data_IF_279728739259
#
_entry.id   IF_279728739259
#
_cell.length_a   1.000
_cell.length_b   1.000
_cell.length_c   1.000
_cell.angle_alpha   90.00
_cell.angle_beta   90.00
_cell.angle_gamma   90.00
#
_symmetry.space_group_name_H-M   'P 1'
#
loop_
_entity.id
_entity.type
_entity.pdbx_description
1 polymer ?
#
# COMPACT_ATOMS: atom_id res chain seq x y z
N UNK A 1 -25.36 -39.13 -22.30
CA UNK A 1 -26.01 -37.63 -22.63
C UNK A 1 -26.43 -37.15 -21.29
N UNK A 2 -26.98 -37.52 -20.49
CA UNK A 2 -27.31 -36.67 -19.04
C UNK A 2 -26.56 -36.91 -18.02
N UNK A 3 -25.30 -37.46 -17.98
CA UNK A 3 -24.74 -38.14 -17.10
C UNK A 3 -23.29 -37.24 -17.08
N UNK A 4 -22.74 -37.47 -18.58
CA UNK A 4 -21.70 -36.68 -19.07
C UNK A 4 -22.07 -35.39 -18.53
N UNK A 5 -23.32 -34.37 -19.00
CA UNK A 5 -23.50 -33.12 -18.41
C UNK A 5 -23.35 -32.42 -17.35
N UNK A 6 -24.21 -33.63 -15.92
CA UNK A 6 -23.88 -33.76 -14.62
C UNK A 6 -21.99 -33.58 -14.15
N UNK A 7 -21.57 -34.33 -15.06
CA UNK A 7 -19.93 -34.86 -14.33
C UNK A 7 -19.27 -33.15 -14.71
N UNK A 8 -19.33 -32.80 -15.75
CA UNK A 8 -18.88 -31.70 -16.47
C UNK A 8 -19.26 -30.25 -15.60
N UNK A 9 -20.67 -30.52 -15.17
CA UNK A 9 -21.26 -29.15 -14.60
C UNK A 9 -20.59 -29.17 -12.64
N UNK A 10 -20.68 -30.24 -12.69
CA UNK A 10 -19.91 -30.92 -11.01
C UNK A 10 -18.39 -30.24 -10.83
N UNK A 11 -17.47 -30.99 -12.41
CA UNK A 11 -16.02 -30.40 -12.17
C UNK A 11 -16.08 -28.91 -12.57
N UNK A 12 -16.67 -28.26 -13.28
CA UNK A 12 -17.13 -26.74 -13.36
C UNK A 12 -17.22 -26.27 -11.74
N UNK A 13 -17.81 -26.62 -11.32
CA UNK A 13 -18.00 -25.87 -9.84
C UNK A 13 -17.19 -25.81 -9.13
N UNK A 14 -16.41 -27.11 -9.43
CA UNK A 14 -15.37 -27.95 -8.07
C UNK A 14 -14.20 -26.69 -8.54
N UNK A 15 -13.77 -26.81 -9.61
CA UNK A 15 -13.01 -25.65 -10.28
C UNK A 15 -12.84 -24.23 -9.97
N UNK A 16 -14.37 -23.62 -10.18
CA UNK A 16 -14.61 -22.38 -9.68
C UNK A 16 -14.10 -22.26 -7.69
N UNK A 17 -14.56 -23.18 -7.06
CA UNK A 17 -14.52 -23.17 -5.77
C UNK A 17 -13.69 -23.20 -5.58
N UNK A 18 -12.71 -23.74 -6.02
CA UNK A 18 -10.80 -23.54 -5.77
C UNK A 18 -10.22 -22.48 -6.17
N UNK A 19 -10.56 -21.70 -7.44
CA UNK A 19 -9.88 -20.40 -7.61
C UNK A 19 -10.78 -19.83 -6.68
N UNK A 20 -12.20 -19.65 -5.64
CA UNK A 20 -12.15 -18.92 -4.94
C UNK A 20 -11.66 -18.85 -3.78
N UNK A 21 -11.20 -20.30 -3.45
CA UNK A 21 -10.99 -20.25 -1.71
C UNK A 21 -9.58 -19.75 -2.37
N UNK A 22 -8.38 -20.33 -3.19
CA UNK A 22 -7.21 -19.76 -3.27
C UNK A 22 -7.12 -18.13 -3.13
N UNK A 23 -8.19 -17.03 -4.23
CA UNK A 23 -8.20 -15.94 -3.85
C UNK A 23 -8.16 -15.42 -2.94
N UNK A 24 -9.39 -15.69 -1.94
CA UNK A 24 -9.63 -15.91 -0.34
C UNK A 24 -8.54 -16.08 0.68
N UNK A 25 -7.65 -16.78 0.02
CA UNK A 25 -6.56 -17.42 1.03
C UNK A 25 -5.31 -16.13 0.65
N UNK A 26 -5.26 -15.46 -0.34
CA UNK A 26 -3.99 -14.74 -1.10
C UNK A 26 -4.79 -13.58 -0.20
N UNK A 27 -5.62 -12.96 -0.13
CA UNK A 27 -6.33 -11.84 -0.02
C UNK A 27 -6.07 -11.64 1.82
N UNK A 28 -6.56 -12.95 2.56
CA UNK A 28 -6.52 -13.09 3.83
C UNK A 28 -4.70 -12.79 4.39
N UNK A 29 -4.13 -13.33 3.55
CA UNK A 29 -2.51 -13.46 3.77
C UNK A 29 -2.06 -12.31 3.73
N UNK A 30 -2.36 -11.22 2.71
CA UNK A 30 -1.92 -10.03 2.53
C UNK A 30 -2.47 -9.01 3.40
N UNK A 31 -3.98 -9.05 4.15
CA UNK A 31 -4.40 -8.18 5.01
C UNK A 31 -3.72 -8.88 6.56
N UNK A 32 -3.12 -10.11 7.04
CA UNK A 32 -2.78 -10.24 7.91
C UNK A 32 -1.09 -10.33 7.78
N UNK A 33 -0.46 -10.04 6.66
CA UNK A 33 1.08 -9.72 6.63
C UNK A 33 0.79 -7.91 6.73
N UNK A 34 -0.23 -6.77 6.67
CA UNK A 34 -0.34 -5.94 7.01
C UNK A 34 -0.64 -5.66 8.01
N UNK A 35 -1.57 -6.62 8.92
CA UNK A 35 -1.54 -5.94 10.23
C UNK A 35 -0.59 -6.46 10.81
N UNK A 36 0.27 -7.26 10.83
CA UNK A 36 2.05 -7.53 11.33
C UNK A 36 2.76 -6.61 11.24
N UNK A 37 2.96 -6.01 10.00
CA UNK A 37 3.90 -4.79 9.53
C UNK A 37 3.03 -3.59 10.75
N UNK A 38 1.31 -3.41 10.62
CA UNK A 38 0.83 -2.15 11.22
C UNK A 38 1.09 -2.15 12.84
N UNK A 39 1.07 -3.29 13.49
CA UNK A 39 1.28 -4.02 14.61
C UNK A 39 3.12 -3.11 14.73
N UNK A 40 4.31 -3.60 13.94
CA UNK A 40 5.46 -3.45 14.71
C UNK A 40 5.39 -2.14 14.35
N UNK A 41 4.86 -1.53 12.79
CA UNK A 41 5.01 0.28 13.27
C UNK A 41 4.69 1.15 14.41
N UNK A 42 3.52 0.19 15.30
CA UNK A 42 3.05 0.82 16.15
C UNK A 42 4.50 1.18 17.06
N UNK A 43 4.22 0.06 17.24
CA UNK A 43 5.97 -0.69 18.30
C UNK A 43 7.09 0.54 18.42
N UNK A 44 7.29 0.57 16.42
CA UNK A 44 8.17 1.27 16.59
C UNK A 44 8.09 2.94 16.79
N UNK A 45 6.71 3.19 16.44
CA UNK A 45 6.33 4.71 16.75
C UNK A 45 6.42 5.02 18.66
N UNK A 46 6.12 3.87 19.45
CA UNK A 46 5.68 4.22 20.54
C UNK A 46 7.15 4.05 21.18
N UNK A 47 8.23 2.85 20.92
CA UNK A 47 9.50 2.65 21.69
C UNK A 47 10.30 3.33 20.65
N UNK A 48 11.32 4.19 21.61
CA UNK A 48 12.61 4.95 20.87
C UNK A 48 13.66 3.86 20.36
N UNK A 49 13.70 3.09 21.82
CA UNK A 49 14.97 2.05 21.48
C UNK A 49 14.78 1.00 20.08
N UNK A 50 13.33 0.96 19.64
CA UNK A 50 13.34 0.01 18.74
C UNK A 50 13.18 1.27 17.30
N UNK A 51 12.62 2.14 17.48
CA UNK A 51 13.20 3.61 16.92
C UNK A 51 14.88 3.73 15.77
N UNK A 52 15.59 3.49 17.35
CA UNK A 52 16.45 3.86 17.07
C UNK A 52 17.50 2.54 16.29
N UNK A 53 16.90 1.68 16.86
CA UNK A 53 17.49 0.13 15.87
C UNK A 53 16.85 0.45 14.06
N UNK A 54 15.90 1.31 13.77
CA UNK A 54 15.37 1.25 12.98
C UNK A 54 16.06 2.47 11.89
N UNK A 55 16.00 3.62 12.69
CA UNK A 55 16.97 4.65 12.16
C UNK A 55 18.68 4.01 11.49
N UNK A 56 19.04 4.19 10.50
CA UNK A 56 20.46 3.94 9.82
C UNK A 56 21.31 4.66 10.42
N UNK A 57 22.54 4.86 11.27
CA UNK A 57 23.49 5.23 11.89
C UNK A 57 23.60 6.41 10.80
N UNK A 58 23.77 8.08 11.47
CA UNK A 58 24.29 9.30 10.77
C UNK A 58 23.44 9.95 9.97
N UNK A 59 21.73 8.96 9.79
CA UNK A 59 20.86 9.59 9.20
C UNK A 59 20.25 10.61 9.45
N UNK A 60 20.41 12.14 8.38
CA UNK A 60 20.43 13.31 7.82
C UNK A 60 18.75 13.50 8.81
N UNK A 61 17.89 12.87 9.14
CA UNK A 61 16.78 13.20 10.02
C UNK A 61 16.29 13.26 11.12
N UNK A 62 16.05 14.09 11.79
CA UNK A 62 15.71 14.42 12.99
C UNK A 62 14.64 12.96 13.96
N UNK A 63 14.17 12.91 15.09
CA UNK A 63 13.31 11.98 15.40
C UNK A 63 11.85 12.28 15.24
N UNK A 64 11.42 13.57 14.99
CA UNK A 64 10.01 14.04 14.71
C UNK A 64 10.42 13.77 13.27
N UNK A 65 11.08 14.12 12.15
CA UNK A 65 10.78 13.88 10.73
C UNK A 65 10.80 12.02 10.99
N UNK A 66 11.27 11.45 11.24
CA UNK A 66 11.52 9.99 11.16
C UNK A 66 10.00 9.37 11.54
N UNK A 67 9.21 9.97 12.74
CA UNK A 67 8.22 9.59 13.56
C UNK A 67 7.03 10.24 12.21
N UNK A 68 7.12 11.23 11.62
CA UNK A 68 6.20 11.94 10.07
C UNK A 68 6.16 10.67 8.70
N UNK A 69 7.52 10.33 8.86
CA UNK A 69 7.81 9.18 7.90
C UNK A 69 7.35 8.20 7.87
N UNK A 70 7.29 7.95 9.59
CA UNK A 70 6.60 6.33 9.67
C UNK A 70 5.18 6.30 9.74
N UNK A 71 4.84 7.48 10.61
CA UNK A 71 3.17 7.59 9.87
C UNK A 71 2.95 7.67 8.19
N UNK A 72 3.04 8.31 7.27
CA UNK A 72 3.15 8.28 6.14
C UNK A 72 2.93 6.97 5.26
N UNK A 73 4.69 6.36 5.69
CA UNK A 73 4.60 5.08 5.43
C UNK A 73 2.98 3.84 5.72
N UNK A 74 2.71 3.94 6.95
CA UNK A 74 1.76 3.91 7.54
C UNK A 74 0.50 3.68 6.80
N UNK A 75 0.23 4.52 6.11
CA UNK A 75 -1.03 5.31 5.63
C UNK A 75 -0.76 4.30 4.39
N UNK A 76 0.37 4.75 3.51
CA UNK A 76 0.67 4.47 2.22
C UNK A 76 0.67 2.92 2.12
N UNK A 77 0.76 2.26 3.07
CA UNK A 77 1.68 0.57 3.76
C UNK A 77 -0.67 0.43 3.51
N UNK A 78 -1.30 0.91 3.99
CA UNK A 78 -2.77 0.72 4.40
C UNK A 78 -3.83 0.75 2.98
N UNK A 79 -3.14 1.91 2.09
CA UNK A 79 -3.75 2.17 0.43
C UNK A 79 -3.45 1.08 0.12
N UNK A 80 -2.31 0.53 -0.35
CA UNK A 80 -1.96 -0.58 -1.12
C UNK A 80 -2.31 -1.39 -0.81
N UNK A 81 -2.58 -2.33 0.24
CA UNK A 81 -3.16 -3.48 0.70
C UNK A 81 -4.57 -3.26 0.43
N UNK A 82 -5.52 -2.44 0.82
CA UNK A 82 -7.28 -2.30 0.78
C UNK A 82 -7.35 -2.35 -1.10
N UNK A 83 -6.28 -1.69 -1.68
CA UNK A 83 -6.30 -1.75 -3.37
C UNK A 83 -5.84 -3.65 -3.87
N UNK A 84 -5.14 -3.63 -3.22
CA UNK A 84 -4.68 -5.03 -3.72
C UNK A 84 -5.69 -5.94 -3.41
N UNK A 85 -6.65 -5.91 -2.64
CA UNK A 85 -7.55 -6.83 -1.91
C UNK A 85 -9.07 -6.33 -2.04
N UNK A 86 -9.33 -5.72 -3.29
CA UNK A 86 -10.42 -4.95 -3.45
C UNK A 86 -11.20 -4.05 -3.00
N UNK A 87 -10.50 -3.89 -1.61
CA UNK A 87 -11.60 -3.10 -0.91
C UNK A 87 -11.94 -1.42 -1.21
N UNK A 88 -11.01 -0.92 -2.09
CA UNK A 88 -11.01 0.47 -2.71
C UNK A 88 -10.85 0.36 -4.05
N UNK A 89 -11.63 0.96 -4.97
CA UNK A 89 -11.43 1.10 -6.26
C UNK A 89 -9.94 1.80 -6.78
N UNK A 90 -9.80 2.44 -8.06
CA UNK A 90 -8.19 3.13 -8.40
C UNK A 90 -8.57 4.31 -8.20
N UNK A 91 -10.45 4.92 -8.78
CA UNK A 91 -10.82 6.41 -8.41
C UNK A 91 -10.46 6.17 -6.98
N UNK A 92 -10.92 5.60 -6.19
CA UNK A 92 -10.94 6.03 -4.32
C UNK A 92 -9.27 6.11 -4.19
N UNK A 93 -8.68 5.24 -4.17
CA UNK A 93 -7.43 5.43 -4.42
C UNK A 93 -6.60 6.65 -4.78
N UNK A 94 -6.98 7.36 -5.71
CA UNK A 94 -6.82 8.52 -6.31
C UNK A 94 -7.22 9.28 -5.59
N UNK A 95 -8.11 9.94 -4.78
CA UNK A 95 -8.80 10.85 -3.61
C UNK A 95 -7.86 10.72 -2.88
N UNK A 96 -7.60 9.72 -2.26
CA UNK A 96 -6.71 9.15 -0.79
C UNK A 96 -5.51 9.65 -1.24
N UNK A 97 -5.04 9.34 -1.95
CA UNK A 97 -3.18 9.69 -2.54
C UNK A 97 -3.15 11.45 -3.15
N UNK A 98 -4.07 12.24 -3.06
CA UNK A 98 -4.86 13.27 -3.61
C UNK A 98 -4.11 13.91 -2.12
N UNK A 99 -5.20 13.65 -1.08
CA UNK A 99 -5.15 14.17 0.17
C UNK A 99 -4.02 13.58 0.91
N UNK A 100 -3.53 12.63 0.42
CA UNK A 100 -2.24 12.89 1.12
C UNK A 100 -0.92 13.86 0.67
N UNK A 101 -1.25 13.86 -0.77
CA UNK A 101 0.05 14.69 -1.51
C UNK A 101 -0.38 16.54 -1.02
N UNK A 102 -1.86 16.70 -0.70
CA UNK A 102 -2.66 17.92 -0.27
C UNK A 102 -1.55 18.50 0.87
N UNK A 103 -0.90 17.02 1.95
CA UNK A 103 0.09 17.64 2.91
C UNK A 103 1.25 17.56 2.79
N UNK A 104 2.21 18.58 3.54
CA UNK A 104 3.53 18.89 2.88
C UNK A 104 4.60 17.56 3.20
N UNK A 105 3.68 16.95 4.68
CA UNK A 105 4.54 15.61 5.30
C UNK A 105 4.44 14.46 4.26
N UNK A 106 2.98 14.38 3.70
CA UNK A 106 2.95 13.52 2.55
C UNK A 106 4.11 13.88 1.10
N UNK A 107 3.97 14.85 0.89
CA UNK A 107 4.80 15.09 -0.30
C UNK A 107 6.27 14.93 0.30
N UNK A 108 6.61 15.11 1.15
CA UNK A 108 8.30 15.52 1.66
C UNK A 108 8.66 13.82 2.24
N UNK A 109 7.82 12.99 2.30
CA UNK A 109 7.83 11.22 2.37
C UNK A 109 8.01 10.79 1.21
N UNK A 110 6.97 11.57 0.08
CA UNK A 110 7.18 10.91 -1.63
C UNK A 110 8.76 11.41 -2.13
N UNK A 111 9.04 12.82 -2.13
CA UNK A 111 10.27 12.90 -2.50
C UNK A 111 11.54 12.44 -1.53
N UNK A 112 11.69 11.55 -1.07
CA UNK A 112 12.39 10.84 -0.09
C UNK A 112 12.34 9.76 -0.47
N UNK A 113 11.05 8.86 -0.60
CA UNK A 113 11.01 7.32 -0.45
C UNK A 113 10.16 7.23 -1.65
N UNK A 114 9.59 7.72 -2.55
CA UNK A 114 8.61 7.18 -3.57
C UNK A 114 9.49 6.63 -4.86
N UNK A 115 11.10 6.65 -4.73
CA UNK A 115 11.42 5.75 -6.10
C UNK A 115 11.60 4.62 -5.17
N UNK A 116 12.53 4.36 -4.11
CA UNK A 116 12.24 3.16 -3.30
C UNK A 116 10.80 2.25 -3.47
N UNK A 117 9.76 3.11 -2.92
CA UNK A 117 8.72 2.19 -3.36
C UNK A 117 8.67 1.96 -4.18
N UNK A 118 8.54 2.59 -5.46
CA UNK A 118 8.25 2.08 -7.30
C UNK A 118 9.29 0.85 -7.05
N UNK A 119 10.80 0.75 -6.95
CA UNK A 119 11.42 -0.10 -6.86
C UNK A 119 11.17 -1.55 -6.16
N UNK A 120 10.09 -1.24 -4.95
CA UNK A 120 10.03 -2.63 -4.07
C UNK A 120 8.53 -3.13 -5.14
N UNK A 121 8.02 -2.54 -6.01
CA UNK A 121 6.90 -2.85 -6.44
C UNK A 121 7.14 -4.24 -7.01
N UNK A 122 6.42 -5.67 -6.23
CA UNK A 122 6.45 -6.92 -6.98
C UNK A 122 5.85 -7.15 -7.67
N UNK A 123 4.67 -6.87 -8.39
CA UNK A 123 3.50 -7.04 -8.70
C UNK A 123 3.12 -6.01 -9.73
N UNK A 124 1.95 -6.15 -10.73
CA UNK A 124 1.51 -5.32 -11.34
C UNK A 124 0.42 -4.55 -10.37
N UNK A 125 -0.15 -5.04 -9.04
CA UNK A 125 -1.18 -4.07 -8.42
C UNK A 125 -0.35 -3.21 -7.64
N UNK A 126 1.28 -3.29 -7.17
CA UNK A 126 2.09 -2.62 -6.64
C UNK A 126 2.09 -1.37 -7.59
N UNK A 127 2.77 -1.66 -8.64
CA UNK A 127 3.07 -0.36 -9.84
C UNK A 127 2.19 0.50 -9.86
N UNK A 128 0.65 0.10 -10.37
CA UNK A 128 -0.54 0.71 -10.35
C UNK A 128 -0.64 1.27 -9.02
N UNK A 129 -0.50 1.38 -7.76
CA UNK A 129 -0.94 1.82 -6.65
C UNK A 129 0.46 2.95 -6.74
N UNK A 130 1.86 2.80 -7.23
CA UNK A 130 2.87 3.69 -6.67
C UNK A 130 2.62 5.16 -8.02
N UNK A 131 2.44 4.62 -8.92
CA UNK A 131 2.03 5.11 -10.32
C UNK A 131 0.77 6.30 -9.73
N UNK A 132 -0.71 6.02 -9.19
CA UNK A 132 -1.61 6.78 -8.53
C UNK A 132 -1.03 7.28 -7.48
N UNK A 133 0.39 7.37 -7.02
CA UNK A 133 0.76 8.31 -5.89
C UNK A 133 1.84 9.14 -6.54
N UNK A 134 2.58 8.69 -7.42
CA UNK A 134 3.24 9.61 -8.24
C UNK A 134 2.29 10.65 -8.91
N UNK A 135 1.47 10.51 -9.55
CA UNK A 135 0.54 11.30 -10.38
C UNK A 135 -0.08 12.11 -9.45
N UNK A 136 0.02 11.56 -8.32
CA UNK A 136 -0.88 12.69 -7.11
C UNK A 136 0.52 13.98 -6.76
N UNK A 137 1.23 13.54 -6.43
CA UNK A 137 2.48 13.82 -5.80
C UNK A 137 2.79 15.09 -7.36
N UNK A 138 2.93 14.81 -8.30
CA UNK A 138 3.55 15.52 -9.36
C UNK A 138 1.96 16.48 -9.49
N UNK A 139 0.88 16.48 -9.67
CA UNK A 139 -0.19 17.65 -9.79
C UNK A 139 -0.36 18.40 -8.23
N UNK A 140 0.09 17.84 -7.53
CA UNK A 140 0.42 18.40 -6.24
C UNK A 140 1.38 19.77 -6.19
N UNK A 141 2.44 19.22 -6.75
CA UNK A 141 3.71 20.34 -6.98
C UNK A 141 3.37 21.03 -8.36
N UNK A 142 2.63 20.79 -9.29
CA UNK A 142 2.14 21.48 -10.43
C UNK A 142 1.03 22.92 -9.80
N UNK A 143 0.32 22.45 -9.06
CA UNK A 143 -0.56 23.51 -7.57
C UNK A 143 0.30 24.12 -7.26
N UNK A 144 1.37 23.57 -6.63
CA UNK A 144 1.75 24.60 -5.68
C UNK A 144 2.57 25.46 -6.36
N UNK A 145 3.21 25.35 -7.26
CA UNK A 145 3.84 26.15 -8.70
C UNK A 145 2.90 27.23 -9.34
N UNK A 146 1.41 26.77 -9.78
CA UNK A 146 0.69 27.89 -10.27
C UNK A 146 -0.12 28.69 -9.19
N UNK A 147 -0.28 28.59 -7.55
CA UNK A 147 -0.28 29.56 -6.47
C UNK A 147 0.92 30.31 -6.05
N UNK A 148 1.68 30.25 -6.42
CA UNK A 148 3.15 31.35 -6.52
C UNK A 148 3.52 32.16 -7.72
#
# INVERSE_FOLDING_TARGET
MKTSHAVLAAAGVAAAGLVLSERQHRQRLALHAAEIHQVWLTGVVTNPELRAVWTPPGGGLSDEEHLRAIVVNRMISMLSVRYRVGLITKRALRIQAQRLMDNEVGRQYWNQYGSTREAEAADRIGRQVFEVLADAYDDALDMAVAAD
#
